data_IF_908464905927
#
_entry.id   IF_908464905927
#
_cell.length_a   1.000
_cell.length_b   1.000
_cell.length_c   1.000
_cell.angle_alpha   90.00
_cell.angle_beta   90.00
_cell.angle_gamma   90.00
#
_symmetry.space_group_name_H-M   'P 1'
#
loop_
_entity.id
_entity.type
_entity.pdbx_description
1 polymer ?
#
# COMPACT_ATOMS: atom_id res chain seq x y z
N UNK A 1 6.23 -15.59 -11.11
CA UNK A 1 5.40 -16.50 -10.12
C UNK A 1 4.71 -15.82 -8.98
N UNK A 2 3.36 -15.07 -9.31
CA UNK A 2 2.95 -14.28 -8.12
C UNK A 2 2.69 -15.15 -7.11
N UNK A 3 2.88 -14.91 -5.90
CA UNK A 3 2.43 -15.48 -4.45
C UNK A 3 1.43 -15.00 -4.43
N UNK A 4 -0.04 -16.25 -4.57
CA UNK A 4 -0.76 -16.31 -4.02
C UNK A 4 -1.25 -16.00 -2.29
N UNK A 5 -1.14 -14.60 -1.67
CA UNK A 5 -1.80 -14.79 -0.88
C UNK A 5 -3.10 -14.87 0.10
N UNK A 6 -3.47 -15.51 1.03
CA UNK A 6 -4.84 -16.02 1.20
C UNK A 6 -5.37 -14.65 2.82
N UNK A 7 -6.48 -14.17 2.85
CA UNK A 7 -6.60 -13.07 3.44
C UNK A 7 -6.37 -13.14 5.12
N UNK A 8 -6.32 -14.35 5.55
CA UNK A 8 -5.64 -14.42 6.67
C UNK A 8 -4.45 -14.11 7.03
N UNK A 9 -3.17 -14.99 5.76
CA UNK A 9 -1.94 -14.68 5.67
C UNK A 9 -1.62 -12.80 5.31
N UNK A 10 -2.67 -12.35 4.78
CA UNK A 10 -2.29 -11.03 4.34
C UNK A 10 -2.73 -10.05 5.79
N UNK A 11 -3.12 -10.16 6.76
CA UNK A 11 -3.21 -9.68 7.99
C UNK A 11 -2.20 -9.59 8.77
N UNK A 12 -1.60 -11.15 9.15
CA UNK A 12 -0.67 -11.47 9.52
C UNK A 12 0.77 -10.51 8.96
N UNK A 13 1.39 -9.88 9.96
CA UNK A 13 2.36 -9.20 9.67
C UNK A 13 3.97 -9.75 9.13
N UNK A 14 4.16 -9.21 8.17
CA UNK A 14 5.66 -10.22 7.69
C UNK A 14 6.22 -9.43 7.23
N UNK A 15 7.34 -9.88 6.63
CA UNK A 15 9.03 -9.57 6.22
C UNK A 15 8.67 -8.14 5.74
N UNK A 16 7.54 -8.56 4.68
CA UNK A 16 7.43 -7.25 3.65
C UNK A 16 6.77 -5.82 4.24
N UNK A 17 6.13 -6.19 5.05
CA UNK A 17 5.85 -4.81 6.31
C UNK A 17 6.77 -4.44 6.91
N UNK A 18 7.48 -5.07 7.12
CA UNK A 18 8.59 -4.74 8.23
C UNK A 18 10.30 -4.12 7.65
N UNK A 19 10.13 -4.53 5.93
CA UNK A 19 10.76 -3.38 5.02
C UNK A 19 10.24 -2.51 4.58
N UNK A 20 8.78 -2.53 4.33
CA UNK A 20 8.29 -1.28 4.09
C UNK A 20 8.21 -0.58 5.20
N UNK A 21 8.56 -0.49 6.05
CA UNK A 21 8.44 0.64 7.66
C UNK A 21 9.65 0.70 7.62
N UNK A 22 10.19 0.16 6.88
CA UNK A 22 12.31 0.72 7.12
C UNK A 22 11.84 1.58 6.19
N UNK A 23 11.25 1.24 4.80
CA UNK A 23 11.54 1.78 3.71
C UNK A 23 11.18 3.26 3.11
N UNK A 24 10.01 3.41 3.41
CA UNK A 24 8.88 4.70 3.92
C UNK A 24 10.12 5.36 4.76
N UNK A 25 10.38 5.75 6.10
CA UNK A 25 11.26 7.35 6.12
C UNK A 25 12.56 6.36 5.65
N UNK A 26 13.10 6.10 4.83
CA UNK A 26 14.02 5.85 4.03
C UNK A 26 13.68 6.68 2.78
N UNK A 27 13.22 6.36 2.01
CA UNK A 27 12.40 6.77 0.82
C UNK A 27 11.89 8.51 1.27
N UNK A 28 11.64 8.20 2.23
CA UNK A 28 10.86 10.34 2.51
C UNK A 28 12.18 11.30 2.86
N UNK A 29 13.29 10.05 3.83
CA UNK A 29 14.70 11.28 3.76
C UNK A 29 15.42 11.45 2.57
N UNK A 30 15.58 10.39 1.73
CA UNK A 30 15.90 9.98 0.43
C UNK A 30 15.89 11.28 -0.71
N UNK A 31 14.50 11.02 -0.66
CA UNK A 31 13.70 12.01 -1.92
C UNK A 31 14.01 13.54 -1.40
N UNK A 32 13.43 13.80 0.32
CA UNK A 32 13.71 15.17 0.48
C UNK A 32 15.09 15.83 0.21
N UNK A 33 16.44 15.01 0.84
CA UNK A 33 17.44 15.27 0.67
C UNK A 33 18.01 15.46 -0.57
N UNK A 34 17.25 14.69 -1.51
CA UNK A 34 17.85 15.10 -2.96
C UNK A 34 17.02 16.14 -4.21
N UNK A 35 16.38 16.38 -3.48
CA UNK A 35 15.32 17.75 -3.69
C UNK A 35 16.12 18.68 -3.25
N UNK A 36 16.25 18.79 -2.35
CA UNK A 36 16.73 20.23 -1.31
C UNK A 36 18.26 20.39 -2.62
N UNK A 37 18.94 19.23 -2.46
CA UNK A 37 20.20 19.51 -3.04
C UNK A 37 20.09 19.93 -4.63
N UNK A 38 19.40 19.13 -5.49
CA UNK A 38 19.14 19.98 -6.57
C UNK A 38 18.85 21.46 -6.65
N UNK A 39 17.64 21.78 -5.66
CA UNK A 39 17.79 23.33 -5.39
C UNK A 39 18.98 24.54 -5.04
N UNK A 40 19.74 23.59 -4.64
CA UNK A 40 21.17 24.21 -4.25
C UNK A 40 21.90 23.87 -5.36
N UNK A 41 21.60 23.38 -6.58
CA UNK A 41 22.23 23.26 -7.74
C UNK A 41 23.59 22.24 -7.14
N UNK A 42 23.49 21.43 -6.43
CA UNK A 42 24.79 20.28 -5.92
C UNK A 42 24.68 19.22 -6.76
N UNK A 43 25.37 18.52 -7.97
CA UNK A 43 24.57 17.38 -8.56
C UNK A 43 24.57 15.83 -7.80
N UNK A 44 25.09 16.19 -6.76
CA UNK A 44 24.95 14.53 -5.56
C UNK A 44 23.21 14.86 -5.54
N UNK A 45 22.78 15.94 -5.45
CA UNK A 45 20.97 15.80 -5.15
C UNK A 45 20.33 14.78 -6.15
N UNK A 46 20.76 14.86 -7.66
CA UNK A 46 20.32 13.82 -8.44
C UNK A 46 20.84 12.37 -8.15
N UNK A 47 21.98 11.87 -7.35
CA UNK A 47 21.80 10.71 -7.09
C UNK A 47 21.13 10.17 -5.80
N UNK A 48 20.90 10.81 -4.96
CA UNK A 48 19.75 11.20 -3.65
C UNK A 48 18.27 10.74 -4.32
N UNK A 49 18.46 11.60 -5.35
CA UNK A 49 16.85 11.19 -5.67
C UNK A 49 16.25 10.28 -6.48
N UNK A 50 17.23 9.55 -7.56
CA UNK A 50 17.61 8.45 -7.94
C UNK A 50 17.29 7.34 -7.00
N UNK A 51 18.13 6.87 -6.15
CA UNK A 51 17.97 6.04 -4.96
C UNK A 51 16.50 5.90 -4.23
N UNK A 52 16.37 7.34 -3.77
CA UNK A 52 14.99 7.14 -3.39
C UNK A 52 13.89 6.81 -3.89
N UNK A 53 13.36 7.07 -5.44
CA UNK A 53 12.73 6.88 -6.16
C UNK A 53 12.57 5.15 -6.32
N UNK A 54 14.27 4.63 -7.01
CA UNK A 54 14.17 2.90 -6.68
C UNK A 54 13.54 2.61 -5.20
N UNK A 55 14.03 3.22 -3.94
CA UNK A 55 13.31 2.53 -2.70
C UNK A 55 11.76 2.65 -2.53
N UNK A 56 11.32 3.82 -3.41
CA UNK A 56 9.64 3.93 -3.45
C UNK A 56 9.56 2.72 -4.27
N UNK A 57 10.16 2.43 -5.54
CA UNK A 57 9.17 1.94 -6.49
C UNK A 57 9.46 0.07 -5.81
N UNK A 58 10.74 -0.55 -5.29
CA UNK A 58 10.44 -1.53 -4.19
C UNK A 58 9.98 -1.59 -3.18
N UNK A 59 9.46 -0.41 -2.94
CA UNK A 59 8.16 -0.53 -1.68
C UNK A 59 6.85 -1.18 -2.39
N UNK A 60 6.73 -0.30 -3.27
CA UNK A 60 5.03 -0.67 -4.25
C UNK A 60 5.10 -1.83 -4.39
N UNK A 61 6.28 -2.64 -5.56
CA UNK A 61 6.13 -3.51 -5.60
C UNK A 61 6.13 -5.07 -4.52
N UNK A 62 7.00 -4.82 -3.21
CA UNK A 62 6.74 -5.74 -2.41
C UNK A 62 5.20 -5.63 -1.34
N UNK A 63 4.45 -4.42 -1.72
CA UNK A 63 3.27 -4.29 -0.94
C UNK A 63 1.71 -4.46 -1.68
N UNK A 64 1.93 -4.37 -2.86
CA UNK A 64 0.83 -4.84 -4.11
C UNK A 64 0.12 -6.30 -3.90
N UNK A 65 0.98 -6.98 -3.95
CA UNK A 65 0.58 -8.32 -3.70
C UNK A 65 -0.40 -8.43 -3.16
N UNK A 66 -0.04 -8.16 -1.32
CA UNK A 66 -0.67 -8.10 -0.66
C UNK A 66 -2.00 -6.92 -0.54
N UNK A 67 -2.01 -5.83 -0.85
CA UNK A 67 -2.82 -4.92 -0.97
C UNK A 67 -3.99 -5.38 -1.84
N UNK A 68 -3.40 -6.33 -3.19
CA UNK A 68 -4.70 -6.73 -3.49
C UNK A 68 -5.40 -7.83 -3.09
N UNK A 69 -4.86 -8.78 -2.40
CA UNK A 69 -5.34 -10.04 -1.46
C UNK A 69 -6.47 -9.46 -0.91
N UNK A 70 -5.81 -8.30 -0.09
CA UNK A 70 -7.05 -7.90 1.16
C UNK A 70 -8.19 -7.17 0.35
N UNK A 71 -8.33 -6.40 -0.62
CA UNK A 71 -8.92 -5.05 -1.24
C UNK A 71 -9.85 -6.76 -2.17
N UNK A 72 -9.58 -7.77 -2.48
CA UNK A 72 -10.43 -8.65 -2.96
C UNK A 72 -11.53 -9.47 -1.76
N UNK A 73 -10.86 -9.32 -0.62
CA UNK A 73 -11.88 -9.91 0.25
C UNK A 73 -12.54 -8.91 1.11
N UNK A 74 -11.92 -7.46 1.23
CA UNK A 74 -13.02 -6.25 1.87
C UNK A 74 -14.28 -6.25 0.15
N UNK A 75 -13.85 -6.39 -0.36
CA UNK A 75 -14.88 -6.66 -1.87
C UNK A 75 -15.89 -7.74 -1.41
N UNK A 76 -15.80 -8.36 -1.16
CA UNK A 76 -16.74 -9.53 -0.75
C UNK A 76 -17.30 -9.10 0.15
N UNK A 77 -16.93 -8.75 1.35
CA UNK A 77 -17.38 -8.43 2.85
C UNK A 77 -18.31 -7.18 2.08
N UNK A 78 -17.74 -6.14 1.35
CA UNK A 78 -18.66 -5.29 0.89
C UNK A 78 -20.00 -5.75 0.61
N UNK A 79 -20.10 -6.57 -0.56
CA UNK A 79 -21.14 -7.14 -1.24
C UNK A 79 -21.74 -7.96 -0.44
N UNK A 80 -21.82 -8.51 0.33
CA UNK A 80 -22.51 -9.34 1.53
C UNK A 80 -23.34 -7.67 2.38
N UNK A 81 -22.69 -6.99 3.01
CA UNK A 81 -23.18 -5.99 3.90
C UNK A 81 -23.98 -5.25 3.12
N UNK A 82 -23.73 -4.99 1.74
CA UNK A 82 -24.97 -4.27 0.99
C UNK A 82 -26.15 -5.01 0.79
N UNK A 83 -25.86 -6.49 0.23
CA UNK A 83 -27.09 -7.33 0.51
C UNK A 83 -27.98 -7.65 1.97
N UNK A 84 -27.29 -7.01 3.13
CA UNK A 84 -27.94 -7.54 4.26
C UNK A 84 -28.77 -5.88 4.48
N UNK A 85 -28.08 -4.99 3.84
CA UNK A 85 -28.63 -3.46 4.27
C UNK A 85 -29.98 -3.48 3.15
N UNK A 86 -29.85 -4.09 2.37
CA UNK A 86 -30.75 -3.99 1.19
C UNK A 86 -31.75 -4.68 1.59
N UNK A 87 -31.57 -6.25 2.22
CA UNK A 87 -32.87 -6.90 2.95
C UNK A 87 -33.70 -5.97 4.22
N UNK A 88 -33.08 -5.89 5.23
CA UNK A 88 -33.34 -4.85 6.10
C UNK A 88 -34.30 -3.45 5.79
N UNK A 89 -33.61 -2.90 4.83
CA UNK A 89 -34.15 -1.56 4.42
C UNK A 89 -35.76 -1.93 3.75
N UNK A 90 -35.73 -3.22 2.64
CA UNK A 90 -37.06 -3.66 2.08
C UNK A 90 -37.78 -3.82 3.30
N UNK A 91 -37.45 -4.38 4.60
CA UNK A 91 -38.69 -4.81 5.12
C UNK A 91 -39.33 -3.62 6.27
N UNK A 92 -38.02 -2.43 6.69
CA UNK A 92 -38.65 -1.29 7.19
C UNK A 92 -39.38 -0.27 6.04
N UNK A 93 -39.31 -0.45 4.74
CA UNK A 93 -40.38 0.25 4.17
C UNK A 93 -42.01 -0.47 3.66
N UNK A 94 -41.98 -1.78 4.03
CA UNK A 94 -43.51 -2.35 4.44
C UNK A 94 -43.90 -2.19 5.78
N UNK A 95 -43.58 -1.65 6.77
CA UNK A 95 -43.99 -1.39 7.90
C UNK A 95 -44.51 0.23 8.42
#
# INVERSE_FOLDING_TARGET
MAKKYTAEQAEMWGWEELLACIFAPVSYIFVSLGLALIILLIPMGWVYLAIGLIATVLMYLVIDPKLRAISDEYEKRQAEFLKHVESVSKWEEIK
#
